data_IF_719535830520
#
_entry.id   IF_719535830520
#
_cell.length_a   1.000
_cell.length_b   1.000
_cell.length_c   1.000
_cell.angle_alpha   90.00
_cell.angle_beta   90.00
_cell.angle_gamma   90.00
#
_symmetry.space_group_name_H-M   'P 1'
#
loop_
_entity.id
_entity.type
_entity.pdbx_description
1 polymer ?
#
# COMPACT_ATOMS: atom_id res chain seq x y z
N UNK A 1 -0.74 15.31 -12.77
CA UNK A 1 -0.94 14.01 -13.28
C UNK A 1 -0.89 12.92 -11.89
N UNK A 2 -0.03 13.08 -11.21
CA UNK A 2 0.61 12.03 -9.99
C UNK A 2 -0.19 12.57 -9.11
N UNK A 3 -0.92 13.81 -8.97
CA UNK A 3 -1.20 14.28 -7.68
C UNK A 3 -2.89 13.00 -7.11
N UNK A 4 -3.31 12.78 -8.09
CA UNK A 4 -4.86 11.89 -7.75
C UNK A 4 -5.01 10.12 -7.74
N UNK A 5 -3.55 9.73 -7.65
CA UNK A 5 -3.19 8.30 -7.84
C UNK A 5 -3.08 7.75 -6.13
N UNK A 6 -2.49 8.69 -5.26
CA UNK A 6 -1.98 8.42 -4.01
C UNK A 6 -3.03 8.20 -3.02
N UNK A 7 -4.19 8.80 -3.04
CA UNK A 7 -5.90 8.73 -2.17
C UNK A 7 -6.25 7.40 -2.28
N UNK A 8 -5.75 6.61 -3.57
CA UNK A 8 -6.17 5.30 -3.81
C UNK A 8 -6.04 4.23 -3.20
N UNK A 9 -4.75 3.92 -2.68
CA UNK A 9 -4.03 2.92 -1.84
C UNK A 9 -4.09 2.64 -0.92
N UNK A 10 -4.87 3.64 0.07
CA UNK A 10 -5.68 3.68 1.27
C UNK A 10 -6.83 3.17 0.97
N UNK A 11 -7.51 3.84 -0.02
CA UNK A 11 -9.05 3.99 0.37
C UNK A 11 -9.95 2.43 -0.52
N UNK A 12 -9.58 1.70 -0.81
CA UNK A 12 -9.90 0.82 -1.71
C UNK A 12 -10.66 -0.83 -0.52
N UNK A 13 -10.87 -0.61 0.14
CA UNK A 13 -11.31 -1.23 1.02
C UNK A 13 -12.82 -1.21 1.93
N UNK A 14 -13.27 -0.30 1.69
CA UNK A 14 -14.93 -0.40 2.84
C UNK A 14 -15.83 0.06 1.98
N UNK A 15 -16.44 -0.84 1.32
CA UNK A 15 -17.91 -1.00 0.52
C UNK A 15 -18.70 -1.80 1.42
N UNK A 16 -19.20 -1.20 2.33
CA UNK A 16 -20.71 -1.89 3.11
C UNK A 16 -21.80 -3.05 2.04
N UNK A 17 -21.38 -4.35 2.32
CA UNK A 17 -22.61 -5.05 1.92
C UNK A 17 -22.28 -6.12 2.97
N UNK A 18 -23.75 -6.09 3.52
CA UNK A 18 -24.56 -7.26 4.34
C UNK A 18 -24.73 -8.24 3.58
N UNK A 19 -25.26 -9.42 3.62
CA UNK A 19 -26.41 -10.09 3.92
C UNK A 19 -26.23 -11.51 4.25
N UNK A 20 -26.26 -12.21 5.62
CA UNK A 20 -27.16 -13.36 6.10
C UNK A 20 -28.00 -14.46 4.67
N UNK A 21 -27.58 -16.12 4.18
CA UNK A 21 -29.18 -16.33 3.74
C UNK A 21 -28.34 -17.73 3.49
N UNK A 22 -28.93 -18.75 3.44
CA UNK A 22 -28.58 -20.29 3.86
C UNK A 22 -28.44 -21.19 2.23
N UNK A 23 -27.77 -22.38 2.25
CA UNK A 23 -27.86 -22.87 1.34
C UNK A 23 -26.34 -22.31 -0.02
N UNK A 24 -25.58 -21.87 0.33
CA UNK A 24 -24.71 -21.28 -0.70
C UNK A 24 -23.95 -22.23 -1.59
N UNK A 25 -23.43 -21.97 -2.45
CA UNK A 25 -22.48 -22.10 -3.23
C UNK A 25 -21.52 -21.70 -3.27
N UNK A 26 -20.14 -22.97 -3.73
CA UNK A 26 -18.58 -22.36 -3.38
C UNK A 26 -18.66 -20.86 -3.73
N UNK A 27 -19.21 -20.27 -4.82
CA UNK A 27 -19.38 -19.04 -5.48
C UNK A 27 -20.22 -18.07 -4.59
N UNK A 28 -21.23 -18.36 -3.71
CA UNK A 28 -21.70 -17.35 -3.12
C UNK A 28 -21.53 -17.26 -1.78
N UNK A 29 -20.54 -18.16 -1.41
CA UNK A 29 -19.50 -18.24 0.00
C UNK A 29 -18.23 -17.30 -0.39
N UNK A 30 -17.50 -17.90 -1.34
CA UNK A 30 -16.44 -16.59 -1.90
C UNK A 30 -17.06 -15.47 -1.65
N UNK A 31 -18.11 -14.53 -2.43
CA UNK A 31 -18.33 -13.76 -2.85
C UNK A 31 -18.74 -12.90 -1.22
N UNK A 32 -19.58 -13.84 -0.58
CA UNK A 32 -19.81 -13.50 0.95
C UNK A 32 -18.70 -13.35 1.64
N UNK A 33 -18.00 -14.23 1.91
CA UNK A 33 -16.18 -14.02 2.43
C UNK A 33 -15.90 -12.34 1.83
N UNK A 34 -15.87 -12.64 0.59
CA UNK A 34 -14.92 -11.12 0.58
C UNK A 34 -16.38 -9.66 0.83
N UNK A 35 -17.41 -10.03 1.08
CA UNK A 35 -18.70 -8.81 0.92
C UNK A 35 -18.30 -8.48 2.20
N UNK A 36 -17.85 -9.33 3.45
CA UNK A 36 -18.48 -9.49 5.10
C UNK A 36 -16.88 -8.36 5.22
N UNK A 37 -16.02 -8.99 4.93
CA UNK A 37 -14.54 -8.47 4.79
C UNK A 37 -14.49 -6.33 4.29
N UNK A 38 -15.22 -6.28 3.23
CA UNK A 38 -15.11 -5.61 2.65
C UNK A 38 -16.28 -4.14 3.03
N UNK A 39 -17.06 -5.04 4.02
CA UNK A 39 -18.64 -4.65 4.59
C UNK A 39 -18.19 -3.50 5.49
N UNK A 40 -17.38 -3.45 6.16
CA UNK A 40 -17.28 -3.30 7.59
C UNK A 40 -16.92 -1.56 7.79
N UNK A 41 -17.36 -0.31 8.44
CA UNK A 41 -17.15 0.55 8.72
C UNK A 41 -16.45 0.90 9.52
N UNK A 42 -15.70 -0.32 10.46
CA UNK A 42 -14.81 -0.12 11.69
C UNK A 42 -14.53 -1.49 11.62
N UNK A 43 -12.63 -1.56 11.96
CA UNK A 43 -12.10 -2.88 12.00
C UNK A 43 -10.14 -2.71 12.25
N UNK A 44 -9.96 -4.02 12.29
CA UNK A 44 -8.71 -4.16 12.24
C UNK A 44 -8.13 -5.42 11.86
N UNK A 45 -7.19 -4.72 10.43
CA UNK A 45 -6.60 -5.83 9.37
C UNK A 45 -5.28 -6.29 9.53
N UNK A 46 -4.62 -7.65 9.47
CA UNK A 46 -3.16 -7.38 9.27
C UNK A 46 -3.18 -7.62 7.84
N UNK A 47 -2.23 -7.04 7.20
CA UNK A 47 -1.81 -7.26 5.85
C UNK A 47 -0.08 -8.13 5.66
N UNK A 48 -0.02 -8.46 4.57
CA UNK A 48 1.02 -8.96 4.21
C UNK A 48 1.16 -9.29 2.65
N UNK A 49 2.57 -8.82 1.79
CA UNK A 49 2.79 -8.05 0.52
C UNK A 49 4.10 -9.25 0.58
N UNK A 50 4.49 -10.08 -0.73
CA UNK A 50 6.22 -10.87 -0.12
C UNK A 50 5.86 -10.77 -2.07
N UNK A 51 7.68 -10.81 -2.54
CA UNK A 51 7.81 -11.71 -3.59
C UNK A 51 7.92 -12.83 -3.35
N UNK A 52 7.30 -13.61 -4.14
CA UNK A 52 7.25 -15.49 -3.83
C UNK A 52 7.91 -15.80 -4.96
N UNK A 53 8.57 -15.21 -6.20
CA UNK A 53 9.06 -15.79 -7.58
C UNK A 53 9.47 -15.03 -8.22
N UNK A 54 10.34 -15.16 -8.69
CA UNK A 54 10.93 -13.55 -9.63
C UNK A 54 12.26 -14.17 -10.50
N UNK A 55 11.65 -13.93 -11.93
CA UNK A 55 12.76 -14.63 -12.96
C UNK A 55 12.97 -13.85 -14.16
N UNK A 56 14.33 -13.55 -14.65
CA UNK A 56 14.52 -12.71 -15.62
C UNK A 56 15.21 -13.72 -16.69
N UNK A 57 15.15 -13.10 -17.70
CA UNK A 57 15.79 -13.52 -19.19
C UNK A 57 17.34 -14.06 -19.21
N UNK A 58 18.07 -14.14 -18.69
CA UNK A 58 19.39 -14.62 -18.75
C UNK A 58 19.79 -14.27 -16.94
N UNK A 59 19.25 -15.31 -16.02
CA UNK A 59 20.20 -15.45 -15.04
C UNK A 59 21.49 -15.85 -15.14
N UNK A 60 22.54 -16.04 -15.98
CA UNK A 60 23.80 -16.15 -16.48
C UNK A 60 24.55 -15.03 -16.37
N UNK A 61 23.17 -13.36 -17.25
CA UNK A 61 23.94 -12.48 -16.88
C UNK A 61 23.80 -11.79 -15.15
N UNK A 62 23.06 -12.50 -14.37
CA UNK A 62 23.52 -12.08 -13.23
C UNK A 62 24.72 -12.70 -12.25
N UNK A 63 25.79 -13.89 -13.39
CA UNK A 63 27.02 -14.17 -12.65
C UNK A 63 28.06 -13.17 -13.08
N UNK A 64 27.72 -12.05 -14.61
CA UNK A 64 28.59 -11.46 -15.26
C UNK A 64 28.73 -10.12 -14.67
N UNK A 65 27.42 -9.61 -13.71
CA UNK A 65 28.06 -8.30 -12.20
C UNK A 65 27.00 -8.85 -11.50
N UNK A 66 28.47 -8.98 -10.42
CA UNK A 66 27.76 -9.29 -8.69
C UNK A 66 26.90 -8.93 -8.38
N UNK A 67 27.12 -6.71 -8.80
CA UNK A 67 26.06 -5.95 -8.13
C UNK A 67 24.43 -5.78 -8.50
N UNK A 68 24.15 -6.49 -9.97
CA UNK A 68 22.85 -6.72 -10.45
C UNK A 68 22.21 -7.90 -9.36
N UNK A 69 23.13 -9.01 -9.35
CA UNK A 69 22.52 -10.28 -8.37
C UNK A 69 22.52 -10.21 -7.02
N UNK A 70 23.00 -8.89 -6.22
CA UNK A 70 22.83 -8.55 -4.91
C UNK A 70 21.28 -7.54 -5.05
N UNK A 71 20.93 -6.77 -6.16
CA UNK A 71 19.88 -5.51 -6.50
C UNK A 71 18.81 -6.98 -6.64
N UNK A 72 18.91 -8.06 -7.39
CA UNK A 72 17.79 -8.84 -7.52
C UNK A 72 17.43 -9.71 -6.41
N UNK A 73 17.94 -10.13 -5.72
CA UNK A 73 18.55 -10.59 -4.45
C UNK A 73 17.82 -9.70 -3.35
N UNK A 74 18.05 -8.80 -3.42
CA UNK A 74 17.30 -7.17 -2.18
C UNK A 74 15.61 -7.65 -2.46
N UNK A 75 15.54 -6.79 -3.64
CA UNK A 75 14.29 -7.19 -4.45
C UNK A 75 13.46 -8.02 -4.34
N UNK A 76 13.95 -9.50 -4.49
CA UNK A 76 13.35 -10.51 -4.19
C UNK A 76 12.33 -11.22 -2.54
N UNK A 77 13.74 -10.61 -2.31
CA UNK A 77 13.47 -11.01 -0.12
C UNK A 77 13.02 -9.55 0.73
N UNK A 78 12.52 -8.74 -0.61
CA UNK A 78 11.43 -7.44 -0.30
C UNK A 78 10.38 -8.32 0.04
N UNK A 79 9.57 -7.31 1.25
CA UNK A 79 7.97 -7.60 1.87
C UNK A 79 7.94 -6.31 2.71
N UNK A 80 6.41 -6.47 2.35
CA UNK A 80 5.57 -5.28 3.08
C UNK A 80 4.68 -5.63 4.13
N UNK A 81 4.97 -5.75 5.29
CA UNK A 81 3.53 -6.26 6.75
C UNK A 81 3.37 -5.04 7.40
N UNK A 82 2.05 -5.01 7.87
CA UNK A 82 0.87 -4.22 8.45
C UNK A 82 -0.08 -4.72 9.56
N UNK A 83 -0.51 -3.57 9.94
CA UNK A 83 -1.81 -3.46 10.85
C UNK A 83 -2.16 -2.05 10.19
N UNK A 84 -3.68 -2.41 9.76
CA UNK A 84 -4.89 -1.32 9.39
C UNK A 84 -5.93 -1.54 10.24
N UNK A 85 -6.09 -0.51 11.09
CA UNK A 85 -7.23 0.02 11.82
C UNK A 85 -7.81 0.93 11.08
N UNK A 86 -9.14 0.81 11.22
CA UNK A 86 -10.49 1.94 10.65
C UNK A 86 -11.65 1.90 11.80
N UNK A 87 -12.07 3.36 11.56
CA UNK A 87 -13.25 3.99 12.39
C UNK A 87 -14.20 4.85 11.37
N UNK A 88 -14.67 4.54 10.25
CA UNK A 88 -15.04 5.21 9.94
C UNK A 88 -16.63 5.52 10.72
N UNK A 89 -17.00 5.60 11.72
CA UNK A 89 -17.89 6.36 12.51
C UNK A 89 -17.69 7.30 12.82
N UNK A 90 -18.23 8.20 13.97
CA UNK A 90 -17.59 9.71 14.34
C UNK A 90 -16.40 10.15 13.93
N UNK A 91 -15.35 10.03 14.09
CA UNK A 91 -14.34 10.65 14.12
C UNK A 91 -13.57 10.02 12.26
N UNK A 92 -14.09 9.25 11.73
CA UNK A 92 -13.59 8.57 10.53
C UNK A 92 -11.93 8.44 11.17
N UNK A 93 -11.77 8.29 11.70
CA UNK A 93 -10.40 8.10 12.42
C UNK A 93 -9.66 6.81 11.27
N UNK A 94 -8.22 6.48 11.57
CA UNK A 94 -7.50 5.73 10.72
C UNK A 94 -6.00 5.34 11.59
N UNK A 95 -5.35 4.59 11.87
CA UNK A 95 -4.21 3.96 12.11
C UNK A 95 -4.17 3.01 10.62
N UNK A 96 -2.35 3.17 10.53
CA UNK A 96 -1.59 2.41 9.78
C UNK A 96 -0.30 1.82 9.99
N UNK A 97 -0.10 0.63 10.40
CA UNK A 97 1.29 0.31 10.83
C UNK A 97 1.94 -0.55 9.80
N UNK A 98 3.23 0.00 9.42
CA UNK A 98 3.38 -1.24 8.18
C UNK A 98 4.64 -1.62 8.81
N UNK A 99 5.61 -2.40 8.09
CA UNK A 99 7.07 -2.36 8.08
C UNK A 99 7.34 -2.57 6.67
N UNK A 100 8.14 -2.52 6.56
CA UNK A 100 8.97 -2.60 4.93
C UNK A 100 10.18 -3.01 5.25
N UNK A 101 10.18 -4.85 5.00
CA UNK A 101 11.40 -5.67 4.67
C UNK A 101 12.64 -5.32 3.51
N UNK A 102 13.14 -4.33 3.57
CA UNK A 102 13.93 -4.02 2.14
C UNK A 102 15.84 -3.52 2.58
N UNK A 103 16.91 -4.22 1.63
CA UNK A 103 18.07 -4.22 2.00
C UNK A 103 18.64 -4.40 3.00
N UNK A 104 17.79 -5.79 3.82
CA UNK A 104 18.22 -6.36 5.59
C UNK A 104 17.65 -5.90 6.38
N UNK A 105 16.87 -4.74 6.05
CA UNK A 105 16.48 -3.66 7.00
C UNK A 105 14.76 -3.77 7.47
N UNK A 106 14.48 -3.33 8.68
CA UNK A 106 12.77 -3.38 8.86
C UNK A 106 12.81 -1.76 9.42
N UNK A 107 12.35 -1.56 7.92
CA UNK A 107 11.77 0.13 7.71
C UNK A 107 10.12 0.33 8.60
N UNK A 108 10.21 1.02 10.19
CA UNK A 108 8.06 0.84 10.53
C UNK A 108 8.13 2.04 10.06
N UNK A 109 7.04 2.07 9.42
CA UNK A 109 6.27 2.84 8.80
C UNK A 109 4.42 3.39 9.64
N UNK A 110 4.57 4.14 10.63
CA UNK A 110 2.71 4.71 11.34
C UNK A 110 2.62 5.76 11.33
N UNK A 111 1.84 5.49 10.62
CA UNK A 111 0.64 7.20 10.13
C UNK A 111 -0.89 6.85 10.99
N UNK A 112 -1.09 8.01 11.59
CA UNK A 112 -2.75 8.16 12.09
C UNK A 112 -3.14 9.37 11.77
N UNK A 113 -4.41 9.32 11.95
CA UNK A 113 -5.11 10.50 10.70
C UNK A 113 -6.92 9.97 11.13
N UNK A 114 -7.65 11.34 10.91
CA UNK A 114 -9.47 11.74 10.69
C UNK A 114 -9.01 12.29 9.29
N UNK A 115 -10.41 11.83 8.58
CA UNK A 115 -10.91 12.21 7.91
C UNK A 115 -11.60 13.57 8.51
N UNK A 116 -12.55 13.40 9.16
CA UNK A 116 -13.24 14.77 9.81
C UNK A 116 -14.20 14.29 11.13
N UNK A 117 -13.76 14.65 11.82
CA UNK A 117 -14.43 14.55 13.27
C UNK A 117 -15.14 15.97 13.24
N UNK A 118 -16.40 15.74 13.11
CA UNK A 118 -17.44 16.40 13.43
C UNK A 118 -17.58 17.46 13.50
N UNK A 119 -16.76 18.16 11.66
CA UNK A 119 -16.44 19.24 11.39
C UNK A 119 -15.59 20.20 12.34
N UNK A 120 -14.32 19.50 12.36
CA UNK A 120 -13.15 19.67 12.91
C UNK A 120 -12.60 19.90 11.79
N UNK A 121 -11.05 19.86 11.92
CA UNK A 121 -10.35 20.08 10.82
C UNK A 121 -9.43 18.60 10.80
N UNK A 122 -9.33 18.14 9.62
CA UNK A 122 -8.72 16.81 9.44
C UNK A 122 -7.28 17.13 10.11
N UNK A 123 -6.91 15.44 10.21
CA UNK A 123 -5.68 15.25 11.29
C UNK A 123 -4.77 14.13 10.06
N UNK A 124 -3.64 14.24 10.21
CA UNK A 124 -2.61 13.44 9.54
C UNK A 124 -1.21 13.77 10.14
N UNK A 125 -0.72 12.31 11.01
CA UNK A 125 0.40 12.32 11.92
C UNK A 125 1.46 11.06 11.11
N UNK A 126 2.50 11.16 11.47
CA UNK A 126 3.57 10.19 11.03
C UNK A 126 4.60 10.08 11.92
N UNK A 127 4.71 8.97 12.07
CA UNK A 127 5.65 8.46 13.72
C UNK A 127 7.02 8.39 12.96
N UNK A 128 7.63 9.34 14.12
CA UNK A 128 9.26 9.33 13.60
C UNK A 128 9.82 8.69 14.04
N UNK A 129 9.42 7.17 14.28
CA UNK A 129 10.47 6.13 14.10
C UNK A 129 11.39 5.59 12.98
N UNK A 130 10.86 6.17 11.77
CA UNK A 130 10.87 5.69 10.42
C UNK A 130 12.73 7.02 10.31
N UNK A 131 12.46 7.83 11.09
CA UNK A 131 13.68 8.59 11.02
C UNK A 131 15.02 8.01 11.14
N UNK A 132 14.79 7.22 12.11
CA UNK A 132 16.24 6.85 12.14
C UNK A 132 16.86 5.81 11.87
N UNK A 133 15.78 5.16 10.83
CA UNK A 133 16.31 4.23 9.81
C UNK A 133 17.27 5.01 8.47
N UNK A 134 15.84 6.45 8.02
CA UNK A 134 16.64 7.52 7.34
C UNK A 134 17.72 8.00 7.38
N UNK A 135 18.10 8.20 8.57
CA UNK A 135 19.43 8.49 9.22
C UNK A 135 20.75 7.53 9.09
N UNK A 136 20.52 6.04 9.36
CA UNK A 136 21.19 5.00 9.11
C UNK A 136 21.31 4.63 7.71
N UNK A 137 20.76 5.00 6.82
CA UNK A 137 21.05 4.64 5.67
C UNK A 137 21.85 5.93 5.13
N UNK A 138 21.57 7.50 5.22
CA UNK A 138 22.76 8.24 5.09
C UNK A 138 23.84 8.24 5.58
N UNK A 139 24.12 8.07 6.45
CA UNK A 139 25.53 7.98 7.39
C UNK A 139 26.18 6.53 6.24
N UNK A 140 25.53 5.71 5.92
CA UNK A 140 26.06 4.02 5.25
C UNK A 140 26.19 4.42 3.69
N UNK A 141 25.56 5.72 3.01
CA UNK A 141 25.96 6.30 1.80
C UNK A 141 26.90 7.12 1.51
N UNK A 142 27.05 8.06 3.10
CA UNK A 142 28.28 8.81 2.86
C UNK A 142 29.78 8.72 3.34
N UNK A 143 29.63 7.36 3.54
CA UNK A 143 30.76 7.15 4.52
C UNK A 143 31.35 7.37 5.64
N UNK A 144 30.35 8.40 6.65
CA UNK A 144 29.85 8.54 7.91
C UNK A 144 29.95 10.07 7.89
N UNK A 145 29.85 10.58 6.46
CA UNK A 145 29.76 12.47 6.62
C UNK A 145 28.44 13.02 7.40
N UNK A 146 27.72 12.22 7.34
CA UNK A 146 26.56 12.35 8.17
C UNK A 146 26.94 11.60 9.77
N UNK A 147 27.46 12.58 10.31
CA UNK A 147 27.68 12.14 12.01
C UNK A 147 26.63 12.10 12.48
N UNK A 148 25.82 10.55 12.06
CA UNK A 148 24.55 10.20 13.06
C UNK A 148 24.64 9.79 14.21
N UNK A 149 25.66 10.10 14.90
CA UNK A 149 26.18 10.39 16.58
C UNK A 149 25.41 11.42 17.29
N UNK A 150 25.67 12.41 16.23
CA UNK A 150 25.22 14.04 16.71
C UNK A 150 23.65 13.89 16.77
N UNK A 151 22.68 13.04 16.22
CA UNK A 151 21.30 13.36 16.03
C UNK A 151 21.03 12.63 17.31
N UNK A 152 20.30 13.27 18.21
CA UNK A 152 19.50 13.25 19.14
C UNK A 152 18.65 11.75 18.98
N UNK A 153 18.16 11.08 18.78
CA UNK A 153 17.43 9.98 18.28
C UNK A 153 16.40 9.98 19.20
N UNK A 154 16.87 9.82 20.61
CA UNK A 154 16.07 9.80 22.04
C UNK A 154 14.72 11.09 21.79
N UNK A 155 15.05 12.13 21.28
CA UNK A 155 14.06 13.26 21.15
C UNK A 155 13.01 12.98 19.92
N UNK A 156 13.20 11.75 18.93
CA UNK A 156 12.46 11.06 17.98
C UNK A 156 11.89 9.88 18.60
N UNK A 157 11.80 9.18 19.84
CA UNK A 157 11.23 8.13 19.82
C UNK A 157 9.44 8.27 20.71
N UNK A 158 9.08 7.37 20.02
CA UNK A 158 7.04 7.99 20.10
C UNK A 158 6.91 9.32 19.57
N UNK A 159 7.15 9.99 18.74
CA UNK A 159 7.14 11.38 18.59
C UNK A 159 6.09 11.30 17.14
N UNK A 160 5.41 12.08 16.59
CA UNK A 160 5.02 12.59 15.40
C UNK A 160 4.88 13.86 15.30
N UNK A 161 4.91 13.70 13.72
CA UNK A 161 5.07 15.31 12.71
C UNK A 161 3.66 15.72 12.17
N UNK A 162 3.53 16.42 12.60
CA UNK A 162 1.29 16.77 12.41
C UNK A 162 1.84 17.42 10.30
N UNK A 163 1.79 15.97 9.52
CA UNK A 163 1.94 16.73 8.12
C UNK A 163 1.11 17.11 7.64
N UNK A 164 0.14 17.83 8.13
CA UNK A 164 -0.66 19.08 7.64
C UNK A 164 -0.23 20.58 7.92
N UNK A 165 0.50 20.88 9.06
CA UNK A 165 1.03 21.58 10.05
C UNK A 165 2.41 22.22 9.04
N UNK A 166 2.86 21.43 8.18
CA UNK A 166 4.25 21.09 7.71
C UNK A 166 4.04 22.48 6.44
N UNK A 167 3.31 21.75 5.59
CA UNK A 167 3.31 23.29 4.31
C UNK A 167 1.59 23.73 4.21
N UNK A 168 1.24 24.92 3.65
CA UNK A 168 -0.25 25.08 3.66
C UNK A 168 -0.57 24.45 1.62
N UNK A 169 0.28 23.92 0.91
CA UNK A 169 0.07 23.27 -0.18
C UNK A 169 -0.36 21.57 0.32
N UNK A 170 0.26 20.38 0.80
CA UNK A 170 0.22 19.82 1.64
C UNK A 170 -1.03 19.69 2.46
N UNK A 171 -1.38 20.60 3.15
CA UNK A 171 -2.89 20.93 3.76
C UNK A 171 -3.92 21.00 2.80
N UNK A 172 -4.25 21.73 1.55
CA UNK A 172 -4.83 21.81 0.49
C UNK A 172 -5.49 20.73 0.45
N UNK A 173 -4.14 20.18 -0.39
CA UNK A 173 -4.17 18.64 -1.37
C UNK A 173 -4.55 17.68 -0.72
N UNK A 174 -4.49 17.43 0.82
CA UNK A 174 -5.35 16.99 1.63
C UNK A 174 -6.80 17.22 1.74
N UNK A 175 -7.30 18.04 1.97
CA UNK A 175 -8.28 18.89 1.93
C UNK A 175 -9.21 18.23 1.31
N UNK A 176 -8.81 18.48 0.07
CA UNK A 176 -9.11 18.28 -1.58
C UNK A 176 -9.54 16.82 -1.40
N UNK A 177 -8.26 16.18 -1.39
CA UNK A 177 -8.59 14.74 -1.53
C UNK A 177 -9.80 13.99 -0.56
N UNK A 178 -9.84 14.81 0.69
CA UNK A 178 -10.79 14.37 1.72
C UNK A 178 -12.61 14.43 1.00
N UNK A 179 -12.48 16.17 0.44
CA UNK A 179 -13.84 16.66 -0.32
C UNK A 179 -14.30 15.63 -1.58
N UNK A 180 -13.22 15.16 -2.42
CA UNK A 180 -13.17 14.16 -3.34
C UNK A 180 -13.58 12.67 -2.86
N UNK A 181 -13.49 11.95 -1.36
CA UNK A 181 -13.45 10.87 -0.85
C UNK A 181 -15.44 11.37 -0.34
N UNK A 182 -15.21 12.48 0.27
CA UNK A 182 -16.91 12.73 0.52
C UNK A 182 -17.67 12.49 -0.38
N UNK A 183 -17.52 13.05 -1.40
CA UNK A 183 -18.67 13.69 -2.95
C UNK A 183 -18.68 12.06 -3.41
N UNK A 184 -17.39 10.93 -3.88
CA UNK A 184 -17.26 10.07 -4.79
C UNK A 184 -17.93 8.72 -4.02
N UNK A 185 -18.75 9.13 -2.45
CA UNK A 185 -18.95 7.75 -1.69
C UNK A 185 -20.25 7.02 -2.33
N UNK A 186 -21.04 7.81 -3.67
CA UNK A 186 -22.30 7.04 -4.47
C UNK A 186 -21.07 6.34 -5.34
N UNK A 187 -20.59 6.62 -6.07
CA UNK A 187 -19.77 6.30 -6.67
C UNK A 187 -19.24 4.83 -6.55
N UNK A 188 -18.55 4.90 -5.23
CA UNK A 188 -18.50 3.91 -5.02
C UNK A 188 -19.46 2.72 -4.44
N UNK A 189 -20.06 3.46 -4.15
CA UNK A 189 -21.36 2.48 -3.35
C UNK A 189 -22.07 1.59 -5.34
N UNK A 190 -21.75 2.09 -6.01
CA UNK A 190 -22.16 2.14 -7.74
C UNK A 190 -20.79 0.61 -7.80
N UNK A 191 -19.69 0.99 -7.34
CA UNK A 191 -18.64 0.52 -8.03
C UNK A 191 -18.44 -1.15 -7.40
N UNK A 192 -19.26 -1.06 -5.74
CA UNK A 192 -19.43 -1.92 -4.90
C UNK A 192 -20.53 -2.99 -5.71
N UNK A 193 -21.52 -2.30 -6.21
CA UNK A 193 -22.86 -3.27 -7.08
C UNK A 193 -22.28 -4.11 -8.44
N UNK A 194 -21.63 -2.99 -8.79
CA UNK A 194 -20.59 -3.91 -10.08
C UNK A 194 -19.86 -4.81 -9.96
N UNK A 195 -19.31 -4.65 -8.60
CA UNK A 195 -18.05 -5.97 -8.77
C UNK A 195 -18.52 -6.83 -8.08
N UNK A 196 -19.69 -6.58 -7.19
CA UNK A 196 -20.53 -7.82 -6.67
C UNK A 196 -21.12 -8.42 -8.38
N UNK A 197 -22.08 -7.86 -8.63
CA UNK A 197 -23.09 -8.34 -10.10
C UNK A 197 -22.24 -9.23 -10.92
N UNK A 198 -19.97 -8.14 -11.37
CA UNK A 198 -19.07 -9.08 -11.77
C UNK A 198 -18.96 -10.55 -11.36
N UNK A 199 -19.00 -10.73 -9.83
CA UNK A 199 -18.28 -11.48 -9.21
C UNK A 199 -19.84 -12.69 -9.47
N UNK A 200 -20.80 -12.38 -9.38
CA UNK A 200 -22.57 -13.51 -9.60
C UNK A 200 -22.30 -13.71 -11.20
N UNK A 201 -21.91 -12.76 -12.25
CA UNK A 201 -22.02 -13.58 -13.39
C UNK A 201 -20.61 -14.31 -13.74
N UNK A 202 -19.63 -14.46 -12.89
CA UNK A 202 -18.87 -15.65 -12.88
C UNK A 202 -19.18 -17.36 -12.95
N UNK A 203 -18.80 -18.26 -14.02
CA UNK A 203 -19.34 -19.40 -14.01
C UNK A 203 -18.83 -20.02 -12.15
N UNK A 204 -19.67 -20.06 -12.08
CA UNK A 204 -19.81 -21.46 -10.44
C UNK A 204 -18.88 -22.54 -10.45
N UNK A 205 -18.38 -23.24 -11.65
CA UNK A 205 -17.77 -24.35 -11.44
C UNK A 205 -16.07 -24.20 -11.78
N UNK A 206 -15.96 -22.42 -11.95
CA UNK A 206 -14.71 -22.26 -11.72
C UNK A 206 -14.02 -21.55 -9.99
N UNK A 207 -15.05 -21.74 -9.14
CA UNK A 207 -14.85 -22.12 -7.65
C UNK A 207 -14.77 -23.40 -6.88
N UNK A 208 -13.36 -23.67 -6.33
CA UNK A 208 -13.18 -24.96 -5.60
C UNK A 208 -13.07 -24.41 -4.67
N UNK A 209 -13.78 -25.68 -3.50
CA UNK A 209 -14.11 -25.47 -1.96
C UNK A 209 -12.99 -26.69 -1.41
N UNK A 210 -12.15 -26.75 -0.80
CA UNK A 210 -11.38 -27.38 -0.22
C UNK A 210 -11.68 -27.02 1.39
N UNK A 211 -12.60 -27.39 2.24
CA UNK A 211 -13.23 -27.60 3.82
C UNK A 211 -13.09 -25.91 4.20
N UNK A 212 -12.77 -25.10 4.55
CA UNK A 212 -12.59 -24.18 4.75
C UNK A 212 -12.59 -22.63 3.74
N UNK A 213 -11.68 -23.53 2.82
CA UNK A 213 -10.92 -22.63 1.82
C UNK A 213 -11.69 -22.32 0.50
N UNK A 214 -12.15 -21.23 -0.11
CA UNK A 214 -12.84 -21.35 -1.51
C UNK A 214 -11.54 -20.43 -2.21
N UNK A 215 -11.20 -21.17 -3.40
CA UNK A 215 -10.80 -20.76 -4.27
C UNK A 215 -11.00 -20.14 -5.83
N UNK A 216 -10.30 -18.79 -6.47
CA UNK A 216 -11.02 -18.61 -7.91
C UNK A 216 -9.68 -18.14 -8.31
N UNK A 217 -9.36 -18.56 -9.60
CA UNK A 217 -8.07 -18.22 -10.57
C UNK A 217 -8.71 -16.92 -11.31
N UNK A 218 -8.32 -16.16 -11.04
CA UNK A 218 -8.91 -14.35 -11.92
C UNK A 218 -8.27 -14.73 -13.30
N UNK A 219 -8.56 -14.72 -14.47
CA UNK A 219 -7.70 -14.68 -15.73
C UNK A 219 -7.60 -13.18 -15.92
N UNK A 220 -7.09 -12.88 -16.79
CA UNK A 220 -6.22 -11.54 -17.68
C UNK A 220 -7.89 -10.78 -17.81
N UNK A 221 -8.75 -11.51 -18.81
CA UNK A 221 -10.31 -10.96 -19.00
C UNK A 221 -10.66 -10.38 -18.22
N UNK A 222 -11.06 -11.04 -16.91
CA UNK A 222 -11.43 -10.90 -15.59
C UNK A 222 -10.64 -10.03 -14.52
N UNK A 223 -9.55 -9.66 -14.94
CA UNK A 223 -8.58 -8.62 -14.14
C UNK A 223 -8.69 -7.80 -15.15
N UNK A 224 -8.82 -7.58 -16.03
CA UNK A 224 -9.67 -6.46 -16.95
C UNK A 224 -11.10 -5.46 -16.59
N UNK A 225 -11.88 -6.45 -17.13
CA UNK A 225 -13.04 -6.05 -16.44
C UNK A 225 -13.12 -5.53 -14.94
N UNK A 226 -12.45 -6.39 -14.18
CA UNK A 226 -12.24 -5.43 -12.34
C UNK A 226 -11.89 -3.95 -12.34
N UNK A 227 -10.76 -4.10 -13.14
CA UNK A 227 -10.08 -2.69 -13.10
C UNK A 227 -10.76 -1.73 -14.25
N UNK A 228 -11.81 -2.20 -14.89
CA UNK A 228 -12.46 -1.05 -15.84
C UNK A 228 -13.68 -1.24 -15.03
N UNK A 229 -14.34 -1.62 -13.93
CA UNK A 229 -15.25 -1.36 -12.99
C UNK A 229 -14.63 -0.32 -11.64
N UNK A 230 -13.28 -0.58 -11.40
CA UNK A 230 -12.74 0.77 -10.53
C UNK A 230 -12.56 2.04 -10.90
N UNK A 231 -12.13 2.04 -12.19
CA UNK A 231 -11.93 2.98 -12.69
C UNK A 231 -13.34 3.83 -13.69
N UNK A 232 -13.64 3.27 -14.25
CA UNK A 232 -14.51 4.13 -14.92
C UNK A 232 -15.58 4.66 -13.81
N UNK A 233 -16.08 4.33 -12.92
CA UNK A 233 -16.34 5.17 -12.10
C UNK A 233 -16.17 6.17 -11.70
N UNK A 234 -14.71 6.76 -11.44
CA UNK A 234 -14.06 7.63 -11.45
C UNK A 234 -14.13 8.68 -12.73
N UNK A 235 -14.88 10.02 -13.10
CA UNK A 235 -15.28 10.49 -14.27
C UNK A 235 -14.12 10.67 -15.24
N UNK A 236 -12.95 10.55 -15.16
CA UNK A 236 -11.43 11.13 -15.58
C UNK A 236 -10.37 10.34 -16.12
N UNK A 237 -10.82 9.12 -16.85
CA UNK A 237 -9.41 8.72 -17.80
C UNK A 237 -9.73 7.42 -18.42
N UNK A 238 -9.90 8.16 -19.82
CA UNK A 238 -9.25 7.12 -21.14
C UNK A 238 -7.88 5.84 -20.90
N UNK A 239 -8.03 5.45 -19.46
CA UNK A 239 -6.89 4.97 -19.51
C UNK A 239 -6.65 3.46 -20.55
N UNK A 240 -5.43 3.94 -21.12
CA UNK A 240 -4.58 2.73 -21.12
C UNK A 240 -4.49 1.38 -20.51
N UNK A 241 -4.92 0.38 -21.58
CA UNK A 241 -5.06 -0.94 -21.18
C UNK A 241 -4.08 -1.41 -20.26
N UNK A 242 -3.55 -1.18 -18.71
CA UNK A 242 -2.79 -1.45 -17.71
C UNK A 242 -2.13 -2.73 -17.84
N UNK A 243 -2.46 -4.18 -18.77
CA UNK A 243 -1.93 -4.86 -19.24
C UNK A 243 -2.18 -4.96 -20.73
N UNK A 244 -1.55 -3.70 -21.74
CA UNK A 244 -1.06 -3.58 -22.77
C UNK A 244 0.49 -4.11 -23.19
N UNK A 245 1.41 -4.08 -22.14
CA UNK A 245 2.59 -4.38 -22.03
C UNK A 245 2.76 -5.93 -21.29
N UNK A 246 1.85 -6.41 -21.00
CA UNK A 246 1.94 -7.77 -20.34
C UNK A 246 0.86 -8.97 -21.21
N UNK A 247 2.24 -10.03 -21.34
CA UNK A 247 1.18 -10.98 -21.90
C UNK A 247 0.59 -11.90 -21.34
N UNK A 248 0.80 -12.16 -20.26
CA UNK A 248 -0.42 -13.14 -18.86
C UNK A 248 0.07 -12.65 -17.66
N UNK A 249 -1.33 -12.95 -17.67
CA UNK A 249 -1.16 -11.99 -15.79
C UNK A 249 -2.85 -13.27 -15.39
N UNK A 250 -2.25 -13.66 -14.44
CA UNK A 250 -4.02 -14.47 -13.09
C UNK A 250 -3.50 -14.07 -12.24
N UNK A 251 -4.41 -13.99 -11.10
CA UNK A 251 -4.65 -13.83 -9.87
C UNK A 251 -5.70 -14.96 -9.10
N UNK A 252 -4.82 -16.33 -8.52
CA UNK A 252 -5.52 -16.64 -7.70
C UNK A 252 -5.77 -16.09 -6.32
N UNK A 253 -7.25 -15.96 -5.94
CA UNK A 253 -7.89 -15.45 -4.77
C UNK A 253 -8.31 -16.96 -4.42
N UNK A 254 -7.78 -16.82 -2.50
CA UNK A 254 -8.58 -17.87 -1.83
C UNK A 254 -9.00 -17.08 -0.26
N UNK A 255 -10.16 -17.46 0.10
CA UNK A 255 -10.93 -16.80 0.98
C UNK A 255 -11.20 -18.36 1.79
N UNK A 256 -10.34 -17.92 3.26
CA UNK A 256 -10.58 -19.06 4.29
C UNK A 256 -11.99 -17.81 5.20
N UNK A 257 -12.94 -19.03 5.53
CA UNK A 257 -14.41 -17.94 5.81
C UNK A 257 -14.44 -18.10 7.11
N UNK A 258 -13.60 -19.07 8.02
CA UNK A 258 -13.03 -19.24 9.32
C UNK A 258 -12.33 -18.35 9.89
N UNK A 259 -11.56 -18.71 9.45
CA UNK A 259 -10.11 -17.26 9.34
C UNK A 259 -10.42 -15.85 9.04
N UNK A 260 -11.26 -15.65 8.57
CA UNK A 260 -11.69 -14.16 7.86
C UNK A 260 -10.65 -13.53 7.26
N UNK A 261 -9.81 -14.55 6.72
CA UNK A 261 -8.53 -14.25 5.72
C UNK A 261 -8.67 -14.59 3.82
N UNK A 262 -7.93 -13.36 3.50
CA UNK A 262 -8.04 -13.52 1.90
C UNK A 262 -6.39 -13.92 1.68
N UNK A 263 -6.10 -14.45 0.77
CA UNK A 263 -4.75 -14.29 0.20
C UNK A 263 -4.96 -14.52 -1.13
N UNK A 264 -4.12 -13.57 -1.84
CA UNK A 264 -3.98 -13.21 -3.22
C UNK A 264 -2.83 -13.76 -4.25
N UNK A 265 -2.47 -14.62 -5.05
CA UNK A 265 -0.89 -14.93 -5.57
C UNK A 265 -1.37 -14.20 -6.96
N UNK A 266 -0.75 -13.32 -7.20
CA UNK A 266 -0.26 -12.67 -8.55
C UNK A 266 0.59 -12.89 -9.53
N UNK A 267 0.36 -13.58 -10.36
CA UNK A 267 1.34 -14.25 -11.69
C UNK A 267 1.15 -13.16 -12.92
N UNK A 268 2.40 -12.62 -12.99
CA UNK A 268 2.55 -11.14 -14.13
C UNK A 268 4.25 -12.05 -14.90
N UNK A 269 3.26 -12.10 -16.23
CA UNK A 269 4.29 -12.22 -17.71
C UNK A 269 4.48 -11.15 -18.07
N UNK A 270 5.35 -10.19 -18.58
CA UNK A 270 5.39 -8.91 -19.05
C UNK A 270 5.85 -9.27 -20.65
N UNK A 271 5.29 -8.64 -21.55
CA UNK A 271 5.92 -9.15 -23.05
C UNK A 271 7.69 -8.92 -23.02
N UNK A 272 8.02 -10.09 -23.54
CA UNK A 272 9.73 -9.66 -23.60
C UNK A 272 9.84 -8.97 -24.86
N UNK A 273 10.76 -7.69 -24.25
CA UNK A 273 11.83 -6.80 -25.85
C UNK A 273 12.74 -7.38 -26.03
N UNK A 274 13.08 -7.92 -27.51
CA UNK A 274 14.05 -8.48 -27.92
C UNK A 274 15.35 -7.65 -28.00
N UNK A 275 15.43 -6.57 -27.14
CA UNK A 275 16.21 -5.41 -27.40
C UNK A 275 17.07 -5.24 -26.12
N UNK A 276 16.39 -5.62 -25.41
CA UNK A 276 16.55 -5.60 -23.76
C UNK A 276 17.43 -7.09 -23.11
N UNK A 277 18.55 -6.82 -23.08
CA UNK A 277 19.59 -7.93 -22.46
C UNK A 277 19.44 -8.50 -21.62
N UNK A 278 18.99 -7.83 -20.25
CA UNK A 278 18.38 -8.27 -19.35
C UNK A 278 16.83 -8.16 -18.75
N UNK A 279 15.24 -8.65 -18.86
CA UNK A 279 14.32 -8.46 -19.07
C UNK A 279 13.48 -9.62 -17.90
N UNK A 280 12.70 -8.70 -17.11
CA UNK A 280 11.98 -9.69 -16.17
C UNK A 280 10.99 -10.79 -16.78
N UNK A 281 11.32 -11.96 -16.71
CA UNK A 281 10.53 -13.17 -17.48
C UNK A 281 8.88 -13.19 -17.01
N UNK A 282 8.87 -13.17 -15.62
CA UNK A 282 8.03 -13.49 -14.66
C UNK A 282 7.92 -12.94 -12.96
N UNK A 283 7.06 -12.74 -12.73
CA UNK A 283 7.15 -12.03 -11.25
C UNK A 283 5.71 -12.70 -11.06
N UNK A 284 5.98 -13.05 -9.21
CA UNK A 284 4.96 -13.84 -8.69
C UNK A 284 4.67 -13.44 -6.83
N UNK A 285 3.88 -12.36 -6.80
CA UNK A 285 3.31 -11.89 -5.47
C UNK A 285 2.43 -12.50 -5.29
N UNK A 286 2.62 -12.49 -2.97
CA UNK A 286 2.01 -12.80 -2.52
C UNK A 286 1.19 -12.13 -1.92
N UNK A 287 -0.19 -11.72 -1.94
CA UNK A 287 -0.68 -10.80 -0.58
C UNK A 287 -1.62 -11.29 0.31
N UNK A 288 -1.56 -11.19 1.56
CA UNK A 288 -2.50 -11.65 2.75
C UNK A 288 -3.22 -10.38 3.64
N UNK A 289 -4.52 -10.77 3.51
CA UNK A 289 -5.52 -10.14 4.60
C UNK A 289 -5.79 -10.59 5.47
N UNK A 290 -6.20 -10.61 6.54
CA UNK A 290 -6.71 -11.15 7.22
C UNK A 290 -7.23 -10.33 9.18
N UNK A 291 -8.92 -10.76 8.92
CA UNK A 291 -9.22 -9.51 9.15
C UNK A 291 -9.37 -10.13 11.02
N UNK A 292 -9.12 -9.10 11.51
CA UNK A 292 -8.49 -10.30 13.53
C UNK A 292 -10.02 -9.24 14.00
N UNK A 293 -10.49 -7.90 13.84
CA UNK A 293 -11.71 -7.60 14.53
C UNK A 293 -12.37 -6.42 13.61
N UNK A 294 -13.79 -6.35 14.16
CA UNK A 294 -14.80 -6.13 13.46
C UNK A 294 -15.00 -4.66 14.08
N UNK A 295 -13.64 -4.20 14.98
CA UNK A 295 -14.24 -2.64 15.85
C UNK A 295 -12.69 -2.77 16.15
N UNK A 296 -12.44 -1.52 15.69
CA UNK A 296 -11.30 -0.79 16.30
C UNK A 296 -11.44 0.40 17.18
N UNK A 297 -10.52 0.63 18.02
CA UNK A 297 -10.19 1.75 18.93
C UNK A 297 -8.80 2.30 18.39
N UNK A 298 -9.13 3.99 17.79
CA UNK A 298 -7.40 4.54 17.38
C UNK A 298 -7.75 5.71 18.45
N UNK A 299 -6.52 6.21 18.48
CA UNK A 299 -6.23 7.22 19.59
C UNK A 299 -5.36 8.48 18.89
N UNK A 300 -5.56 9.48 18.65
CA UNK A 300 -4.96 9.74 17.89
C UNK A 300 -3.70 10.50 18.99
N UNK A 301 -2.32 10.73 18.33
CA UNK A 301 -1.07 11.19 19.32
C UNK A 301 -1.82 12.78 20.50
N UNK A 302 -1.21 12.58 21.41
CA UNK A 302 -0.94 13.48 22.29
C UNK A 302 -0.35 14.19 21.90
N UNK A 303 -0.67 15.71 22.11
CA UNK A 303 -0.26 17.38 21.81
C UNK A 303 1.46 17.46 22.22
N UNK A 304 1.96 16.50 23.55
CA UNK A 304 3.26 16.46 24.08
C UNK A 304 3.95 15.44 22.79
N UNK A 305 3.55 14.83 22.22
CA UNK A 305 4.05 13.69 21.57
C UNK A 305 3.97 14.30 19.91
N UNK A 306 3.63 15.44 19.45
CA UNK A 306 3.51 16.09 18.14
C UNK A 306 4.86 17.07 18.06
N UNK A 307 5.62 16.86 17.30
CA UNK A 307 6.73 17.70 17.02
C UNK A 307 6.30 18.97 16.33
N UNK A 308 6.84 19.96 16.49
CA UNK A 308 6.88 21.51 15.84
C UNK A 308 7.62 20.88 14.36
N UNK A 309 7.72 21.87 13.30
CA UNK A 309 8.34 21.95 12.21
C UNK A 309 9.64 22.59 12.74
N UNK A 310 9.66 23.58 13.45
CA UNK A 310 11.23 23.86 14.77
C UNK A 310 11.93 23.02 15.48
N UNK A 311 11.12 21.91 15.88
CA UNK A 311 12.03 20.89 16.48
C UNK A 311 12.26 19.95 15.71
N UNK A 312 11.71 19.44 14.36
CA UNK A 312 11.70 19.02 13.43
C UNK A 312 13.62 19.30 13.11
N UNK A 313 13.51 20.74 12.37
CA UNK A 313 14.69 21.33 12.20
C UNK A 313 15.27 21.19 12.50
N UNK A 314 15.40 21.26 14.23
CA UNK A 314 16.67 21.56 14.99
C UNK A 314 17.02 20.37 14.91
N UNK A 315 16.60 19.35 14.99
CA UNK A 315 16.99 18.13 15.54
C UNK A 315 18.11 17.69 14.61
N UNK A 316 17.57 17.87 12.91
CA UNK A 316 18.16 17.68 11.60
C UNK A 316 19.38 18.90 11.22
N UNK A 317 19.56 20.38 11.92
CA UNK A 317 20.07 21.61 11.79
C UNK A 317 21.60 21.37 12.71
N UNK A 318 21.01 20.79 13.91
CA UNK A 318 21.95 20.57 14.62
C UNK A 318 22.99 19.67 14.26
N UNK A 319 22.92 18.33 13.90
CA UNK A 319 23.57 17.79 12.70
C UNK A 319 24.26 18.47 11.54
N UNK A 320 25.55 19.11 11.37
CA UNK A 320 26.22 20.10 10.91
C UNK A 320 26.60 19.83 9.80
N UNK A 321 26.17 18.70 8.96
CA UNK A 321 26.29 18.14 7.52
C UNK A 321 25.36 18.35 6.48
N UNK A 322 24.43 18.07 7.29
CA UNK A 322 22.89 17.77 6.25
C UNK A 322 23.02 19.30 4.94
N UNK A 323 23.98 20.33 5.02
CA UNK A 323 23.90 21.64 4.14
C UNK A 323 25.04 21.19 3.42
N UNK A 324 25.48 19.80 2.79
CA UNK A 324 25.85 19.17 1.58
C UNK A 324 25.19 18.92 0.49
N UNK A 325 23.34 18.55 0.65
CA UNK A 325 22.94 18.20 -0.25
C UNK A 325 22.12 19.66 -1.19
N UNK A 326 22.27 20.73 -1.22
CA UNK A 326 22.19 21.91 -2.20
C UNK A 326 21.83 21.22 -3.30
N UNK A 327 20.82 21.53 -4.19
CA UNK A 327 20.79 21.02 -5.33
C UNK A 327 21.41 21.33 -6.40
N UNK A 328 22.55 22.22 -6.49
CA UNK A 328 23.75 22.22 -7.09
C UNK A 328 24.76 21.43 -7.63
N UNK A 329 25.22 20.57 -6.81
CA UNK A 329 26.45 19.69 -6.97
C UNK A 329 25.51 18.18 -8.02
N UNK A 330 24.12 17.95 -8.38
CA UNK A 330 24.10 17.03 -8.84
C UNK A 330 24.32 17.34 -10.19
N UNK A 331 24.98 18.54 -11.00
CA UNK A 331 25.03 18.94 -12.82
C UNK A 331 26.38 18.57 -12.99
N UNK A 332 27.37 17.26 -11.73
CA UNK A 332 28.49 17.36 -12.39
C UNK A 332 29.05 16.12 -12.31
N UNK A 333 27.81 14.79 -12.93
CA UNK A 333 28.68 13.43 -13.03
C UNK A 333 27.62 12.70 -13.98
N UNK A 334 27.18 13.58 -15.22
CA UNK A 334 26.42 13.25 -15.78
C UNK A 334 27.42 13.13 -17.74
N UNK A 335 28.37 14.15 -16.96
CA UNK A 335 29.61 13.58 -18.78
C UNK A 335 30.65 13.03 -18.26
N UNK A 336 30.87 12.33 -17.83
CA UNK A 336 32.06 11.26 -18.59
C UNK A 336 31.92 10.03 -19.04
#
# INVERSE_FOLDING_TARGET
>A
MLKRKVGIVAGVFCSALLLTGCGKSAKDEFIQGISNQNAQESGVWDFSMSISDMKFSQEDGAQTNPMIGMLITQIKDASLSGKIQVDAKKEKAFNLEMKLKAMGMDVPISLVGSLDNEGKEPKLYLATDMMEYIVAVADSMTDGAIDSSQLDTEKLKGKYIDLLAMNEESTKEWQDTIKEYQESEKERKQSAKEYKEFLEGLDKDTFEKKGDTITHTFTKKELQKLIKITTEASEKGKEQDPFEKIKDVSAKVSVNTKENKTNMLINVKPQQDKNVDMGLESLSSKISITQKAKKATISMPKKENILSEQEVEKIFSDSTSMTGLSTEDTTVAINQ
#
